data_IF_694032027317
#
_entry.id   IF_694032027317
#
_cell.length_a   1.000
_cell.length_b   1.000
_cell.length_c   1.000
_cell.angle_alpha   90.00
_cell.angle_beta   90.00
_cell.angle_gamma   90.00
#
_symmetry.space_group_name_H-M   'P 1'
#
loop_
_entity.id
_entity.type
_entity.pdbx_description
1 polymer ?
#
# COMPACT_ATOMS: atom_id res chain seq x y z
N UNK A 1 22.60 -16.07 17.70
CA UNK A 1 21.57 -15.62 17.68
C UNK A 1 20.87 -14.03 16.53
N UNK A 2 22.09 -13.47 16.92
CA UNK A 2 21.51 -12.30 16.29
C UNK A 2 21.66 -12.04 14.57
N UNK A 3 22.83 -13.02 14.43
CA UNK A 3 23.37 -13.27 12.42
C UNK A 3 21.92 -14.60 11.92
N UNK A 4 21.68 -14.89 13.10
CA UNK A 4 20.50 -15.61 12.28
C UNK A 4 19.00 -14.77 12.15
N UNK A 5 18.76 -13.89 13.15
CA UNK A 5 18.01 -12.91 12.73
C UNK A 5 18.06 -12.39 11.70
N UNK A 6 19.33 -11.57 11.58
CA UNK A 6 19.37 -10.71 9.90
C UNK A 6 19.44 -11.96 8.63
N UNK A 7 19.83 -13.30 8.72
CA UNK A 7 19.62 -14.01 7.61
C UNK A 7 17.99 -14.38 7.22
N UNK A 8 17.36 -14.23 8.27
CA UNK A 8 15.89 -14.30 8.12
C UNK A 8 15.50 -13.26 7.47
N UNK A 9 15.96 -11.96 7.81
CA UNK A 9 15.23 -11.07 7.65
C UNK A 9 15.46 -10.58 6.28
N UNK A 10 16.92 -10.79 5.45
CA UNK A 10 16.93 -10.81 3.69
C UNK A 10 16.45 -12.27 3.00
N UNK A 11 15.84 -12.49 3.76
CA UNK A 11 15.32 -14.14 2.80
C UNK A 11 14.29 -13.60 1.99
N UNK A 12 14.54 -14.32 0.95
CA UNK A 12 13.92 -14.21 -0.50
C UNK A 12 12.94 -15.15 -0.91
N UNK A 13 12.72 -16.15 -0.51
CA UNK A 13 12.25 -17.98 -1.01
C UNK A 13 11.42 -17.57 -2.53
N UNK A 14 11.81 -18.52 -3.26
CA UNK A 14 11.28 -18.80 -4.51
C UNK A 14 9.54 -18.78 -4.63
N UNK A 15 8.69 -18.67 -5.16
CA UNK A 15 7.89 -17.95 -4.99
C UNK A 15 6.76 -18.46 -6.52
N UNK A 16 5.75 -19.08 -6.65
CA UNK A 16 5.07 -19.65 -7.51
C UNK A 16 3.75 -17.81 -8.16
N UNK A 17 4.54 -17.98 -8.96
CA UNK A 17 3.75 -16.30 -9.08
C UNK A 17 2.30 -16.77 -10.18
N UNK A 18 1.41 -16.76 -9.56
CA UNK A 18 -0.23 -16.85 -10.29
C UNK A 18 -0.04 -16.37 -12.15
N UNK A 19 -0.58 -17.48 -12.80
CA UNK A 19 -0.98 -16.97 -14.28
C UNK A 19 -2.31 -16.53 -14.60
N UNK A 20 -3.26 -16.50 -13.35
CA UNK A 20 -4.51 -15.76 -13.66
C UNK A 20 -4.66 -14.37 -14.32
N UNK A 21 -5.19 -14.04 -15.41
CA UNK A 21 -5.32 -13.00 -15.36
C UNK A 21 -6.43 -12.05 -15.05
N UNK A 22 -6.14 -10.70 -14.95
CA UNK A 22 -7.34 -9.96 -14.06
C UNK A 22 -6.93 -10.29 -12.82
N UNK A 23 -6.04 -10.43 -12.43
CA UNK A 23 -5.93 -10.60 -10.90
C UNK A 23 -4.59 -9.82 -10.56
N UNK A 24 -4.68 -8.87 -9.37
CA UNK A 24 -3.54 -8.26 -8.36
C UNK A 24 -3.02 -8.84 -7.29
N UNK A 25 -1.68 -9.56 -7.32
CA UNK A 25 -1.48 -10.09 -6.04
C UNK A 25 -0.61 -9.23 -5.21
N UNK A 26 -0.70 -10.05 -3.88
CA UNK A 26 0.08 -9.42 -2.81
C UNK A 26 1.68 -8.91 -3.03
N UNK A 27 1.44 -7.53 -2.97
CA UNK A 27 3.25 -7.44 -2.46
C UNK A 27 4.08 -7.32 -1.48
N UNK A 28 3.06 -8.23 -0.38
CA UNK A 28 3.73 -8.42 1.13
C UNK A 28 3.61 -10.00 1.03
N UNK A 29 4.53 -9.98 2.12
CA UNK A 29 4.25 -11.44 3.11
C UNK A 29 3.84 -11.03 4.63
N UNK A 30 2.31 -10.80 4.70
CA UNK A 30 1.70 -10.35 5.83
C UNK A 30 0.66 -10.96 6.27
N UNK A 31 0.00 -10.14 7.22
CA UNK A 31 -1.51 -10.72 7.59
C UNK A 31 -2.29 -9.42 7.06
N UNK A 32 -3.64 -10.06 6.61
CA UNK A 32 -4.32 -8.72 5.82
C UNK A 32 -5.18 -8.05 6.93
N UNK A 33 -4.56 -6.45 7.50
CA UNK A 33 -5.44 -5.97 8.63
C UNK A 33 -7.21 -5.81 8.49
N UNK A 34 -7.05 -5.01 6.43
CA UNK A 34 -8.35 -4.72 6.55
C UNK A 34 -8.63 -5.22 4.99
N UNK A 35 -9.87 -4.78 4.45
CA UNK A 35 -9.93 -4.93 3.13
C UNK A 35 -11.60 -3.68 2.65
N UNK A 36 -11.26 -2.52 2.32
CA UNK A 36 -11.96 -1.14 2.89
C UNK A 36 -12.06 -0.80 1.55
N UNK A 37 -13.60 -0.39 1.05
CA UNK A 37 -13.88 0.48 0.10
C UNK A 37 -13.95 2.18 0.48
N UNK A 38 -12.98 2.72 0.00
CA UNK A 38 -12.88 4.39 0.12
C UNK A 38 -12.81 5.02 -1.03
N UNK A 39 -13.21 6.19 -0.46
CA UNK A 39 -13.51 7.51 -1.30
C UNK A 39 -12.45 8.47 -1.40
N UNK A 40 -12.21 9.06 -2.59
CA UNK A 40 -11.05 10.50 -2.10
C UNK A 40 -11.99 11.47 -1.85
N UNK A 41 -11.29 12.00 -0.41
CA UNK A 41 -12.27 13.37 -0.21
C UNK A 41 -10.83 14.44 0.03
N UNK A 42 -10.10 14.87 -0.60
CA UNK A 42 -8.71 15.20 -0.87
C UNK A 42 -7.51 15.07 -1.68
N UNK A 43 -6.41 15.85 -1.64
CA UNK A 43 -5.25 15.75 -2.80
C UNK A 43 -3.90 16.53 -1.93
N UNK A 44 -3.12 16.61 -2.09
CA UNK A 44 -1.92 17.11 -1.81
C UNK A 44 -2.15 18.46 -3.17
N UNK A 45 -2.11 19.76 -1.93
CA UNK A 45 -2.18 21.16 -2.53
C UNK A 45 -0.89 20.95 -3.77
N UNK A 46 -1.01 21.66 -4.55
CA UNK A 46 -0.25 22.62 -5.52
C UNK A 46 0.59 23.22 -4.37
N UNK A 47 1.66 24.35 -5.01
CA UNK A 47 2.21 25.58 -4.62
C UNK A 47 0.82 27.19 -4.82
N UNK A 48 0.36 26.77 -5.54
CA UNK A 48 -0.56 27.98 -5.62
C UNK A 48 -1.93 28.01 -4.74
N UNK A 49 -2.22 25.89 -4.65
CA UNK A 49 -3.31 26.13 -3.79
C UNK A 49 -3.08 25.90 -2.21
N UNK A 50 -1.40 26.62 -1.72
CA UNK A 50 -1.18 26.17 -0.15
C UNK A 50 -2.21 27.33 0.49
N UNK A 51 -2.64 28.79 0.01
CA UNK A 51 -3.46 29.21 1.17
C UNK A 51 -4.57 28.81 1.14
N UNK A 52 -5.17 27.69 0.20
CA UNK A 52 -6.48 27.29 0.80
C UNK A 52 -6.62 25.84 1.40
N UNK A 53 -5.20 25.55 1.92
CA UNK A 53 -5.45 24.22 2.14
C UNK A 53 -5.32 23.92 3.50
N UNK A 54 -6.11 22.96 3.71
CA UNK A 54 -6.54 22.27 5.36
C UNK A 54 -5.05 21.57 5.93
N UNK A 55 -4.68 22.36 7.41
CA UNK A 55 -3.71 21.38 7.93
C UNK A 55 -4.43 20.13 8.45
N UNK A 56 -4.20 19.27 8.35
CA UNK A 56 -4.25 17.82 9.62
C UNK A 56 -3.35 17.56 10.56
N UNK A 57 -3.65 17.47 11.83
CA UNK A 57 -2.68 17.44 12.57
C UNK A 57 -1.56 15.93 12.85
N UNK A 58 -2.11 15.03 11.81
CA UNK A 58 -1.45 13.76 11.44
C UNK A 58 -0.78 13.52 9.86
N UNK A 59 -1.88 13.95 9.50
CA UNK A 59 -1.52 13.73 7.91
C UNK A 59 -1.24 14.60 6.93
N UNK A 60 -0.88 15.87 7.85
CA UNK A 60 -0.35 16.91 7.31
C UNK A 60 -1.41 18.07 6.13
N UNK A 61 -0.74 18.55 5.08
CA UNK A 61 -1.39 19.76 4.58
C UNK A 61 -1.93 19.02 3.46
N UNK A 62 -3.14 19.57 3.14
CA UNK A 62 -4.41 18.61 2.22
C UNK A 62 -5.18 19.83 1.79
N UNK A 63 -5.12 19.93 0.45
CA UNK A 63 -6.26 20.40 -0.54
C UNK A 63 -7.85 19.81 -0.21
N UNK A 64 -8.57 20.69 0.15
CA UNK A 64 -10.14 19.81 0.87
C UNK A 64 -10.81 18.79 -0.50
N UNK A 65 -10.74 19.23 -1.98
CA UNK A 65 -11.50 18.90 -3.02
C UNK A 65 -10.49 17.44 -3.72
N UNK A 66 -10.96 16.26 -4.18
CA UNK A 66 -10.28 15.39 -4.57
C UNK A 66 -9.59 15.56 -5.93
N UNK A 67 -8.59 14.88 -6.61
CA UNK A 67 -8.53 15.07 -7.83
C UNK A 67 -9.90 15.06 -8.80
N UNK A 68 -9.74 15.41 -9.78
CA UNK A 68 -10.70 15.73 -11.00
C UNK A 68 -10.66 14.33 -11.37
N UNK A 69 -9.86 13.09 -11.65
CA UNK A 69 -9.72 11.73 -11.97
C UNK A 69 -9.01 11.34 -10.71
N UNK A 70 -9.86 11.12 -9.74
CA UNK A 70 -9.34 10.29 -8.30
C UNK A 70 -8.34 8.89 -8.84
N UNK A 71 -9.12 8.16 -9.96
CA UNK A 71 -8.23 6.95 -10.15
C UNK A 71 -7.26 7.37 -10.86
N UNK A 72 -6.92 8.58 -11.58
CA UNK A 72 -5.57 8.51 -12.11
C UNK A 72 -4.48 8.62 -11.18
N UNK A 73 -4.34 8.74 -9.94
CA UNK A 73 -3.75 8.81 -8.67
C UNK A 73 -2.72 10.00 -9.17
N UNK A 74 -2.80 11.19 -9.85
CA UNK A 74 -1.81 11.97 -9.87
C UNK A 74 -0.80 12.47 -9.02
N UNK A 75 -2.02 12.52 -7.75
CA UNK A 75 -1.09 12.70 -6.29
C UNK A 75 -1.76 12.08 -5.24
N UNK A 76 -0.78 11.98 -4.19
CA UNK A 76 -1.01 11.52 -2.81
C UNK A 76 -2.70 11.89 -2.36
N UNK A 77 -3.57 11.00 -2.33
CA UNK A 77 -5.00 11.55 -2.14
C UNK A 77 -5.35 11.01 -0.78
N UNK A 78 -6.21 11.74 0.33
CA UNK A 78 -6.76 10.91 1.50
C UNK A 78 -8.47 10.95 1.06
N UNK A 79 -8.12 9.78 1.47
CA UNK A 79 -9.36 8.54 1.52
C UNK A 79 -10.27 8.46 3.30
N UNK A 80 -11.40 7.87 2.46
CA UNK A 80 -12.60 7.46 3.70
C UNK A 80 -13.61 6.37 3.41
N UNK A 81 -13.58 5.82 4.31
CA UNK A 81 -14.73 4.78 3.99
C UNK A 81 -15.86 4.70 3.51
N UNK A 82 -16.03 3.98 2.36
CA UNK A 82 -17.48 4.53 2.05
C UNK A 82 -18.51 3.26 2.29
N UNK A 83 -19.89 4.01 3.26
CA UNK A 83 -21.00 3.71 3.66
C UNK A 83 -21.47 2.38 2.79
N UNK A 84 -22.19 1.31 2.97
CA UNK A 84 -22.67 0.21 2.11
C UNK A 84 -24.10 1.13 1.73
N UNK A 85 -24.34 0.82 0.35
CA UNK A 85 -25.30 1.41 -0.05
C UNK A 85 -24.76 2.73 -0.77
N UNK A 86 -23.63 3.72 -0.59
CA UNK A 86 -23.44 4.78 -0.91
C UNK A 86 -22.23 4.66 -2.26
N UNK A 87 -21.94 3.86 -2.89
CA UNK A 87 -20.94 3.47 -3.36
C UNK A 87 -20.97 3.95 -4.97
N UNK A 88 -19.74 4.64 -5.64
CA UNK A 88 -19.61 5.11 -6.65
C UNK A 88 -18.44 4.51 -7.52
N UNK A 89 -18.29 4.84 -8.77
CA UNK A 89 -17.77 4.50 -9.65
C UNK A 89 -15.81 4.75 -9.32
N UNK A 90 -16.06 5.92 -9.05
CA UNK A 90 -14.58 6.82 -8.06
C UNK A 90 -14.43 5.87 -6.95
N UNK A 91 -15.27 5.00 -6.12
CA UNK A 91 -14.31 4.35 -5.31
C UNK A 91 -13.14 3.35 -5.42
N UNK A 92 -12.49 3.39 -4.52
CA UNK A 92 -11.54 2.04 -4.56
C UNK A 92 -11.40 1.40 -3.57
N UNK A 93 -10.97 0.25 -3.91
CA UNK A 93 -10.36 -0.77 -2.48
C UNK A 93 -8.98 -0.55 -1.87
N UNK A 94 -9.12 -0.84 -1.02
CA UNK A 94 -7.78 -0.93 -0.10
C UNK A 94 -7.63 -2.32 0.55
N UNK A 95 -6.58 -2.34 0.30
CA UNK A 95 -5.95 -3.68 1.28
C UNK A 95 -4.58 -3.52 2.22
N UNK A 96 -4.65 -3.65 2.81
CA UNK A 96 -3.71 -3.25 4.00
C UNK A 96 -2.98 -4.89 5.20
N UNK A 97 -1.64 -4.71 4.48
CA UNK A 97 -1.11 -5.80 4.68
C UNK A 97 -0.32 -5.39 5.92
N UNK A 98 -0.42 -5.99 7.02
CA UNK A 98 0.89 -5.88 8.18
C UNK A 98 1.76 -7.07 7.48
N UNK A 99 3.21 -6.28 7.70
CA UNK A 99 4.15 -7.15 7.62
C UNK A 99 4.73 -7.59 9.69
N UNK A 100 4.91 -8.35 9.93
CA UNK A 100 5.75 -8.32 11.23
C UNK A 100 7.28 -8.52 11.09
N UNK A 101 8.29 -8.74 12.24
CA UNK A 101 9.58 -8.96 11.86
C UNK A 101 10.10 -10.00 11.58
N UNK A 102 9.48 -11.34 11.84
CA UNK A 102 9.53 -12.37 11.03
C UNK A 102 9.27 -12.73 9.61
N UNK A 103 8.63 -11.22 8.97
CA UNK A 103 7.72 -12.08 7.49
C UNK A 103 9.11 -11.88 6.58
N UNK A 104 8.43 -11.73 5.09
CA UNK A 104 9.52 -11.79 4.36
C UNK A 104 9.52 -10.00 3.88
N UNK A 105 10.47 -9.56 4.30
CA UNK A 105 10.65 -8.03 3.71
C UNK A 105 10.47 -7.55 2.60
N UNK A 106 11.20 -8.20 1.67
CA UNK A 106 11.47 -8.02 0.03
C UNK A 106 10.00 -8.07 -0.26
N UNK A 107 9.50 -6.42 -1.59
CA UNK A 107 8.78 -6.47 -1.82
C UNK A 107 8.46 -6.57 -2.92
N UNK A 108 7.33 -7.32 -3.78
CA UNK A 108 7.06 -7.57 -5.54
C UNK A 108 6.11 -6.74 -5.40
N UNK A 109 6.19 -6.15 -7.43
CA UNK A 109 5.08 -5.84 -7.91
C UNK A 109 3.80 -6.62 -8.14
N UNK A 110 2.73 -5.55 -7.70
CA UNK A 110 2.02 -6.60 -7.64
C UNK A 110 0.67 -7.18 -9.09
N UNK A 111 1.22 -6.04 -10.34
CA UNK A 111 0.91 -6.61 -11.77
C UNK A 111 2.45 -6.57 -12.53
N UNK A 112 2.09 -7.12 -13.53
CA UNK A 112 3.43 -6.57 -14.61
C UNK A 112 2.84 -5.36 -15.46
N UNK A 113 3.98 -4.50 -15.43
CA UNK A 113 3.46 -3.27 -15.76
C UNK A 113 4.33 -1.81 -15.28
N UNK A 114 4.23 -0.58 -15.73
CA UNK A 114 5.33 0.28 -15.45
C UNK A 114 5.78 1.00 -14.33
N UNK A 115 6.62 1.43 -13.58
CA UNK A 115 6.15 2.24 -13.12
C UNK A 115 5.86 3.94 -13.17
N UNK A 116 5.09 4.53 -13.21
CA UNK A 116 4.77 5.55 -13.76
C UNK A 116 4.74 6.84 -12.60
N UNK A 117 4.74 5.96 -11.51
CA UNK A 117 5.35 7.50 -10.16
C UNK A 117 5.69 6.70 -9.09
N UNK A 118 6.72 7.35 -8.33
CA UNK A 118 7.37 7.06 -7.55
C UNK A 118 7.60 8.32 -6.40
N UNK A 119 6.52 8.06 -5.34
CA UNK A 119 7.06 9.58 -4.65
C UNK A 119 7.60 8.89 -3.06
N UNK A 120 8.77 9.54 -2.47
CA UNK A 120 8.84 9.16 -1.17
C UNK A 120 8.68 10.50 -0.25
N UNK A 121 8.24 10.53 0.90
CA UNK A 121 7.85 11.16 1.27
C UNK A 121 8.97 10.55 2.94
N UNK A 122 9.92 11.41 3.34
CA UNK A 122 10.12 11.37 4.42
C UNK A 122 9.37 11.70 5.76
N UNK A 123 8.83 11.12 6.93
CA UNK A 123 8.01 11.64 7.90
C UNK A 123 8.46 13.22 8.46
N UNK A 124 7.50 13.75 8.75
CA UNK A 124 7.90 15.26 9.16
C UNK A 124 8.67 15.28 10.33
N UNK A 125 10.45 15.48 9.59
CA UNK A 125 11.37 15.64 10.81
C UNK A 125 11.16 16.35 12.39
N UNK A 126 10.28 15.45 13.06
CA UNK A 126 10.54 15.63 14.69
C UNK A 126 11.94 15.02 14.76
N UNK A 127 13.16 15.38 15.35
CA UNK A 127 13.72 14.42 16.47
C UNK A 127 13.05 13.68 17.08
N UNK A 128 13.00 12.39 16.93
CA UNK A 128 12.58 11.47 18.24
C UNK A 128 10.97 11.93 18.56
N UNK A 129 9.87 11.79 17.82
CA UNK A 129 8.47 11.51 18.53
C UNK A 129 8.10 10.39 18.91
N UNK A 130 6.96 10.61 19.10
CA UNK A 130 6.47 8.94 19.89
C UNK A 130 6.45 8.20 18.98
N UNK A 131 7.11 6.88 19.28
CA UNK A 131 7.19 5.54 18.74
C UNK A 131 5.95 5.40 18.40
N UNK A 132 4.93 4.82 17.42
CA UNK A 132 3.79 4.33 17.49
C UNK A 132 3.63 3.84 16.14
N UNK A 133 3.29 2.34 16.87
CA UNK A 133 3.27 0.95 16.18
C UNK A 133 2.25 1.14 14.90
N UNK A 134 2.60 0.36 13.75
CA UNK A 134 2.13 0.44 12.13
C UNK A 134 0.57 0.53 12.41
N UNK A 135 0.11 -0.77 12.87
CA UNK A 135 -1.49 -0.91 12.83
C UNK A 135 -2.21 0.18 13.90
N UNK A 136 -1.90 1.43 14.39
CA UNK A 136 -2.53 3.07 14.43
C UNK A 136 -2.69 3.91 13.48
N UNK A 137 -3.45 4.68 13.73
CA UNK A 137 -4.11 5.47 12.70
C UNK A 137 -2.82 6.70 12.70
N UNK A 138 -2.56 6.63 13.51
CA UNK A 138 -1.04 7.86 13.73
C UNK A 138 0.39 7.57 13.10
N UNK A 139 0.53 5.78 12.13
CA UNK A 139 1.41 5.23 11.97
C UNK A 139 1.55 6.44 10.40
N UNK A 140 0.86 7.85 10.09
CA UNK A 140 0.84 8.51 9.11
C UNK A 140 1.95 9.45 9.21
N UNK A 141 2.70 9.44 10.25
CA UNK A 141 4.25 9.92 10.25
C UNK A 141 5.31 9.82 9.88
N UNK A 142 4.93 7.95 9.67
CA UNK A 142 6.23 7.53 8.99
C UNK A 142 6.07 7.70 7.79
N UNK A 143 8.20 6.94 7.52
CA UNK A 143 8.72 6.97 6.13
C UNK A 143 7.35 6.40 5.43
N UNK A 144 7.18 6.89 4.31
CA UNK A 144 6.24 6.26 3.29
C UNK A 144 7.08 6.54 1.59
N UNK A 145 6.89 5.33 0.81
CA UNK A 145 6.84 5.50 -0.63
C UNK A 145 5.88 4.86 -1.36
N UNK A 146 5.18 5.67 -2.16
CA UNK A 146 3.66 5.83 -3.17
C UNK A 146 4.60 5.27 -4.38
N UNK A 147 3.87 3.85 -4.88
CA UNK A 147 4.60 3.39 -6.26
C UNK A 147 3.59 3.30 -7.16
N UNK A 148 2.84 3.64 -8.32
CA UNK A 148 1.87 3.81 -8.59
C UNK A 148 2.76 2.18 -10.00
N UNK A 149 1.78 1.69 -10.61
CA UNK A 149 1.95 0.30 -11.62
C UNK A 149 0.80 0.42 -12.38
N UNK A 150 1.24 1.37 -13.51
CA UNK A 150 0.33 1.19 -14.80
C UNK A 150 0.72 -0.13 -15.46
N UNK A 151 -1.02 -0.80 -16.25
CA UNK A 151 -0.50 -1.94 -16.97
C UNK A 151 -0.89 -1.20 -18.58
N UNK A 152 -0.80 -2.12 -19.47
CA UNK A 152 -0.73 -1.52 -20.72
C UNK A 152 -2.08 -1.40 -21.18
N UNK A 153 -3.04 -2.01 -20.53
CA UNK A 153 -4.68 -1.39 -20.74
C UNK A 153 -5.28 -0.34 -20.29
N UNK A 154 -4.49 0.70 -19.61
CA UNK A 154 -4.65 1.82 -18.84
C UNK A 154 -5.12 1.29 -17.22
N UNK A 155 -4.75 0.26 -16.37
CA UNK A 155 -5.44 -0.01 -15.65
C UNK A 155 -3.85 0.20 -14.67
N UNK A 156 -4.22 1.93 -13.74
CA UNK A 156 -3.14 1.81 -12.54
C UNK A 156 -3.70 1.01 -11.05
N UNK A 157 -2.75 0.43 -10.65
CA UNK A 157 -2.30 0.06 -9.30
C UNK A 157 -1.14 0.45 -8.37
N UNK A 158 -2.07 1.48 -6.98
CA UNK A 158 -1.19 2.44 -6.51
C UNK A 158 -0.96 0.83 -5.42
N UNK A 159 0.54 1.19 -4.92
CA UNK A 159 0.92 0.52 -3.82
C UNK A 159 2.43 1.21 -2.82
N UNK A 160 1.50 1.66 -1.53
CA UNK A 160 1.82 2.29 -0.41
C UNK A 160 2.78 1.31 0.42
N UNK A 161 4.08 1.49 0.11
CA UNK A 161 5.00 1.22 1.38
C UNK A 161 4.86 1.99 2.74
N UNK A 162 4.66 1.87 4.11
CA UNK A 162 4.71 2.48 5.01
C UNK A 162 5.40 1.53 6.21
N UNK A 163 6.92 2.69 6.77
CA UNK A 163 7.46 2.03 7.46
C UNK A 163 7.10 1.88 8.85
N UNK A 164 7.51 1.37 10.16
CA UNK A 164 7.43 1.11 11.37
C UNK A 164 7.62 1.57 12.26
N UNK A 165 7.34 1.93 13.15
CA UNK A 165 8.06 2.58 14.72
C UNK A 165 9.56 2.02 14.76
N UNK A 166 9.89 0.86 14.05
CA UNK A 166 11.00 0.25 14.86
C UNK A 166 12.06 0.05 13.48
N UNK A 167 12.12 0.37 12.12
CA UNK A 167 12.75 0.32 11.02
C UNK A 167 12.09 1.62 10.14
N UNK A 168 13.34 2.48 10.04
CA UNK A 168 12.99 3.32 9.20
C UNK A 168 13.69 3.52 8.11
N UNK A 169 13.66 2.42 7.08
CA UNK A 169 14.16 2.98 5.62
C UNK A 169 13.41 1.90 4.58
N UNK A 170 12.74 2.33 3.83
CA UNK A 170 12.07 1.66 2.56
C UNK A 170 13.17 1.83 1.59
N UNK A 171 13.52 0.72 1.05
CA UNK A 171 14.86 0.84 -0.21
C UNK A 171 14.00 0.53 -1.41
N UNK A 172 13.53 1.45 -1.81
CA UNK A 172 13.12 1.46 -3.23
C UNK A 172 14.53 0.80 -4.34
N UNK A 173 14.37 -0.44 -4.99
CA UNK A 173 15.69 -1.29 -6.00
C UNK A 173 14.88 -0.63 -7.33
N UNK A 174 13.97 0.29 -7.55
CA UNK A 174 13.30 0.68 -8.80
C UNK A 174 13.18 2.08 -8.49
N UNK A 175 12.60 2.77 -9.85
CA UNK A 175 12.36 4.09 -9.93
C UNK A 175 11.76 4.29 -11.22
N UNK A 176 10.80 5.53 -11.08
CA UNK A 176 9.64 6.20 -11.92
C UNK A 176 10.59 5.40 -13.92
N UNK A 177 9.67 4.95 -14.40
CA UNK A 177 10.11 4.60 -15.81
C UNK A 177 10.43 3.14 -15.87
N UNK A 178 10.63 2.71 -15.23
CA UNK A 178 11.02 0.91 -15.12
C UNK A 178 10.02 -0.01 -15.45
N UNK A 179 10.24 -0.97 -15.77
CA UNK A 179 8.99 -1.85 -16.22
C UNK A 179 9.20 -3.44 -15.64
N UNK A 180 8.19 -3.84 -14.88
CA UNK A 180 8.48 -5.07 -13.86
C UNK A 180 7.28 -6.67 -14.48
N UNK A 181 7.95 -7.56 -14.20
CA UNK A 181 7.14 -8.34 -14.12
C UNK A 181 5.72 -8.73 -12.77
N UNK A 182 4.47 -8.97 -13.18
CA UNK A 182 4.22 -9.12 -11.86
C UNK A 182 4.76 -10.12 -10.71
N UNK A 183 5.17 -10.02 -9.17
CA UNK A 183 5.88 -10.72 -8.80
C UNK A 183 7.40 -10.69 -8.73
N UNK A 184 7.76 -9.46 -9.72
CA UNK A 184 9.37 -9.09 -9.74
C UNK A 184 9.23 -8.25 -8.44
N UNK A 185 10.98 -8.16 -8.04
CA UNK A 185 11.32 -7.56 -6.63
C UNK A 185 10.96 -5.99 -7.01
N UNK A 186 10.83 -5.25 -6.47
CA UNK A 186 10.85 -3.91 -6.85
C UNK A 186 11.48 -3.20 -5.14
N UNK A 187 11.15 -3.41 -4.18
CA UNK A 187 12.36 -2.61 -3.07
C UNK A 187 12.09 -3.57 -1.55
N UNK A 188 12.22 -3.12 -0.47
CA UNK A 188 11.96 -3.69 0.56
C UNK A 188 11.28 -2.70 1.31
N UNK A 189 11.15 -3.30 2.53
CA UNK A 189 11.04 -2.29 3.99
C UNK A 189 11.43 -2.63 5.34
N UNK A 190 12.36 -2.07 5.64
CA UNK A 190 12.78 -3.13 7.03
C UNK A 190 12.24 -3.17 8.46
N UNK A 191 12.07 -3.78 9.37
CA UNK A 191 11.19 -4.25 10.67
C UNK A 191 10.08 -3.89 10.66
N UNK A 192 9.17 -4.54 10.82
CA UNK A 192 8.01 -4.34 11.29
C UNK A 192 7.11 -3.19 10.20
N UNK A 193 6.09 -3.57 9.51
CA UNK A 193 5.48 -2.53 8.47
C UNK A 193 4.07 -2.94 7.66
N UNK A 194 3.94 -1.80 6.98
CA UNK A 194 2.35 -2.06 6.06
C UNK A 194 2.84 -1.71 4.95
N UNK A 195 1.79 -2.86 4.34
CA UNK A 195 1.99 -2.10 2.76
C UNK A 195 0.50 -2.38 2.32
N UNK A 196 0.24 -1.07 1.55
CA UNK A 196 -1.16 -1.06 1.00
C UNK A 196 -1.24 -1.25 -0.55
N UNK A 197 -2.29 -1.88 -0.49
CA UNK A 197 -2.67 -1.63 -2.51
C UNK A 197 -4.19 -1.54 -2.51
N UNK A 198 -4.96 0.09 -3.43
CA UNK A 198 -5.37 0.48 -4.26
C UNK A 198 -5.43 0.49 -5.48
N UNK A 199 -6.91 -0.12 -5.49
CA UNK A 199 -7.48 -0.72 -7.27
C UNK A 199 -8.55 0.04 -7.24
N UNK A 200 -9.55 0.27 -8.67
CA UNK A 200 -10.57 0.35 -8.94
C UNK A 200 -11.63 -0.37 -8.30
N UNK A 201 -13.11 0.23 -7.60
CA UNK A 201 -13.44 -0.73 -6.92
C UNK A 201 -14.72 -1.32 -8.04
N UNK A 202 -14.84 -0.27 -8.86
CA UNK A 202 -15.77 -1.07 -10.18
C UNK A 202 -15.16 -1.81 -10.73
N UNK A 203 -14.16 -2.11 -11.17
CA UNK A 203 -13.22 -3.28 -11.72
C UNK A 203 -12.87 -4.38 -10.95
N UNK A 204 -12.64 -4.52 -9.40
CA UNK A 204 -12.37 -5.70 -8.82
C UNK A 204 -12.78 -5.22 -7.44
N UNK A 205 -12.93 -6.87 -6.69
CA UNK A 205 -13.65 -7.50 -5.95
C UNK A 205 -11.90 -7.96 -4.99
N UNK A 206 -12.16 -7.68 -3.60
CA UNK A 206 -11.28 -8.27 -2.68
C UNK A 206 -11.38 -9.70 -2.22
N UNK A 207 -10.67 -10.22 -2.18
CA UNK A 207 -10.54 -12.19 -2.76
C UNK A 207 -9.89 -12.92 -1.56
N UNK A 208 -9.55 -12.15 -0.30
CA UNK A 208 -8.60 -12.36 1.07
C UNK A 208 -9.66 -12.25 2.08
N UNK A 209 -9.38 -12.67 3.20
CA UNK A 209 -9.62 -12.52 4.79
C UNK A 209 -8.96 -11.52 4.87
N UNK A 210 -9.77 -10.23 6.03
CA UNK A 210 -9.56 -9.85 6.86
C UNK A 210 -9.30 -9.95 8.35
N UNK A 211 -8.73 -9.26 8.83
CA UNK A 211 -8.39 -9.26 10.46
C UNK A 211 -10.15 -8.83 10.96
N UNK A 212 -10.60 -7.47 10.42
CA UNK A 212 -11.76 -7.41 10.42
C UNK A 212 -12.92 -7.81 10.34
N UNK A 213 -13.05 -9.01 9.04
CA UNK A 213 -13.87 -10.05 9.14
C UNK A 213 -14.33 -10.94 10.33
N UNK A 214 -13.69 -10.65 11.24
CA UNK A 214 -13.99 -11.23 12.35
C UNK A 214 -14.14 -13.25 12.55
N UNK A 215 -13.39 -13.73 11.01
CA UNK A 215 -13.29 -14.50 11.00
C UNK A 215 -12.58 -15.71 11.91
N UNK A 216 -12.87 -16.52 12.62
CA UNK A 216 -12.26 -17.38 13.79
C UNK A 216 -11.08 -18.10 13.30
N UNK A 217 -11.21 -18.53 12.05
CA UNK A 217 -10.12 -19.75 11.51
C UNK A 217 -8.47 -18.16 11.04
N UNK A 218 -9.01 -17.45 10.82
CA UNK A 218 -8.24 -16.46 10.31
C UNK A 218 -8.15 -14.58 11.66
N UNK A 219 -7.98 -15.03 12.80
CA UNK A 219 -8.09 -13.83 14.05
C UNK A 219 -7.16 -12.94 13.78
N UNK A 220 -6.26 -12.82 12.76
CA UNK A 220 -5.16 -11.76 12.43
C UNK A 220 -5.42 -11.40 10.93
N UNK A 221 -6.83 -12.03 10.44
CA UNK A 221 -6.61 -11.80 8.81
C UNK A 221 -5.68 -13.15 7.91
N UNK A 222 -6.29 -13.13 6.83
CA UNK A 222 -5.67 -14.04 6.30
C UNK A 222 -3.78 -14.18 5.97
N UNK A 223 -2.99 -14.92 5.96
CA UNK A 223 -1.24 -14.67 5.47
C UNK A 223 -1.51 -14.89 4.14
N UNK A 224 -1.03 -13.82 3.78
CA UNK A 224 -0.63 -13.15 2.34
C UNK A 224 0.92 -13.80 2.17
N UNK A 225 1.19 -14.17 0.91
CA UNK A 225 2.49 -14.12 0.67
C UNK A 225 3.05 -13.02 -0.73
N UNK A 226 3.97 -12.27 -1.03
CA UNK A 226 4.15 -11.68 -1.54
C UNK A 226 5.02 -12.04 -3.21
N UNK A 227 3.96 -11.90 -4.27
CA UNK A 227 3.72 -12.42 -5.54
C UNK A 227 3.21 -13.74 -6.08
N UNK A 228 2.96 -14.14 -4.83
CA UNK A 228 2.03 -15.89 -4.78
C UNK A 228 0.53 -15.28 -4.45
N UNK A 229 -0.70 -14.61 -3.75
CA UNK A 229 -1.44 -14.60 -3.03
C UNK A 229 -2.37 -13.26 -3.58
N UNK A 230 -3.35 -14.02 -3.99
CA UNK A 230 -3.91 -13.19 -4.84
C UNK A 230 -4.63 -12.20 -4.15
N UNK A 231 -4.81 -11.15 -3.96
CA UNK A 231 -5.67 -9.51 -3.18
C UNK A 231 -6.80 -9.80 -4.00
N UNK A 232 -6.95 -9.58 -5.35
CA UNK A 232 -8.05 -8.85 -6.09
C UNK A 232 -8.31 -9.61 -7.71
N UNK A 233 -9.76 -10.08 -7.73
CA UNK A 233 -9.92 -10.56 -8.84
C UNK A 233 -11.19 -9.35 -9.81
N UNK A 234 -11.02 -9.38 -10.70
CA UNK A 234 -11.51 -8.13 -11.87
C UNK A 234 -12.83 -9.25 -12.00
N UNK A 235 -13.93 -8.28 -11.83
CA UNK A 235 -14.99 -8.44 -12.04
C UNK A 235 -15.67 -8.48 -13.60
#
# INVERSE_FOLDING_TARGET
MLSAFFANFWRDPDRPIPRDEGVIVSPADGHVMFARRERSTGRRPSKDEMPDAEEDEHTGTWHPEPCENPLSFSTEQRFEGVPEGEESDTDVWRIAVFMSPLDVHVNRSPIAGKIIRMEHRTGKGLRRGPFLPAFRKESEYNERVRSLFEREDGLIVEVMQISGALARTIIPWTSEGDTMRRGERFGMIRLGSRVDVRVPAKDFTPCVISAEDGDKSHPKGEFVKAGSTILYRGV
#
